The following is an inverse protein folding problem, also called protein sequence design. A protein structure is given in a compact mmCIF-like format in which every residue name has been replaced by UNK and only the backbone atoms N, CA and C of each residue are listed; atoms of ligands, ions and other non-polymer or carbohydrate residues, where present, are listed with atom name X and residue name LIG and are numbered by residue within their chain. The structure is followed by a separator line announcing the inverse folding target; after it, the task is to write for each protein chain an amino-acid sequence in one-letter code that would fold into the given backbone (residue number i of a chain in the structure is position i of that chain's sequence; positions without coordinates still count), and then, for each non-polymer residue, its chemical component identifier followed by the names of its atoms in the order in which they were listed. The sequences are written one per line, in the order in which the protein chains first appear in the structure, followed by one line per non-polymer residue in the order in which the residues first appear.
data_IF_945792619575
#
_entry.id   IF_945792619575
#
_cell.length_a   1.000
_cell.length_b   1.000
_cell.length_c   1.000
_cell.angle_alpha   90.00
_cell.angle_beta   90.00
_cell.angle_gamma   90.00
#
_symmetry.space_group_name_H-M   'P 1'
#
loop_
_entity.id
_entity.type
_entity.pdbx_description
1 polymer ?
#
# COMPACT_ATOMS: atom_id res chain seq x y z
N UNK A 1 17.32 1.62 0.89
CA UNK A 1 16.89 1.85 0.02
C UNK A 1 15.83 2.05 -0.41
N UNK A 2 15.47 3.33 -0.84
CA UNK A 2 14.60 4.15 -0.80
C UNK A 2 13.67 3.81 -2.54
N UNK A 3 12.41 3.31 -1.93
CA UNK A 3 11.39 3.08 -3.64
C UNK A 3 10.93 4.38 -3.98
N UNK A 4 10.90 4.75 -5.33
CA UNK A 4 10.69 5.79 -6.05
C UNK A 4 8.70 5.41 -5.70
N UNK A 5 8.07 7.08 -5.50
CA UNK A 5 6.94 6.80 -5.28
C UNK A 5 6.41 7.26 -6.94
N UNK A 6 4.90 6.47 -7.46
CA UNK A 6 4.47 6.40 -8.75
C UNK A 6 4.36 7.45 -9.17
N UNK A 7 4.93 7.80 -10.25
CA UNK A 7 4.60 9.39 -10.87
C UNK A 7 3.24 9.67 -11.29
N UNK A 8 2.73 8.31 -11.81
CA UNK A 8 0.85 8.59 -12.60
C UNK A 8 0.32 8.65 -11.26
N UNK A 9 0.77 9.06 -9.71
CA UNK A 9 -0.38 9.37 -8.84
C UNK A 9 -0.35 10.98 -8.93
N UNK A 10 0.34 11.30 -9.57
CA UNK A 10 0.73 12.54 -9.51
C UNK A 10 -0.18 13.35 -10.90
N UNK A 11 -0.37 12.50 -11.47
CA UNK A 11 -1.36 12.82 -12.39
C UNK A 11 -2.73 12.21 -12.84
N UNK A 12 -3.07 11.57 -11.72
CA UNK A 12 -4.43 11.04 -11.41
C UNK A 12 -4.92 11.14 -9.62
N UNK A 13 -6.17 11.94 -9.96
CA UNK A 13 -6.29 12.24 -8.73
C UNK A 13 -6.53 10.86 -8.18
N UNK A 14 -6.60 10.51 -6.94
CA UNK A 14 -6.85 9.72 -5.97
C UNK A 14 -7.59 10.06 -5.08
N UNK A 15 -9.27 9.00 -5.50
CA UNK A 15 -10.12 9.80 -4.27
C UNK A 15 -10.24 9.46 -2.73
N UNK A 16 -8.91 8.83 -2.17
CA UNK A 16 -8.33 9.51 -1.09
C UNK A 16 -7.28 9.85 -0.63
N UNK A 17 -7.95 11.31 -0.03
CA UNK A 17 -7.19 13.06 -0.11
C UNK A 17 -6.81 12.96 1.17
N UNK A 18 -7.34 11.92 2.25
CA UNK A 18 -7.10 11.82 3.62
C UNK A 18 -6.41 10.92 4.07
N UNK A 19 -5.23 10.80 5.09
CA UNK A 19 -4.54 9.93 5.88
C UNK A 19 -6.47 9.16 6.48
N UNK A 20 -7.13 9.62 7.31
CA UNK A 20 -8.03 8.91 7.35
C UNK A 20 -9.15 8.21 6.78
N UNK A 21 -9.57 8.96 5.70
CA UNK A 21 -9.94 7.83 4.73
C UNK A 21 -9.01 6.68 4.18
N UNK A 22 -7.67 6.74 4.03
CA UNK A 22 -6.87 5.82 3.72
C UNK A 22 -6.52 4.69 5.01
N UNK A 23 -6.54 4.87 6.14
CA UNK A 23 -7.11 4.50 7.24
C UNK A 23 -8.06 3.11 6.82
N UNK A 24 -9.78 4.06 6.52
CA UNK A 24 -10.73 3.64 6.14
C UNK A 24 -11.00 2.54 4.75
N UNK A 25 -9.71 2.59 3.68
CA UNK A 25 -9.52 1.65 2.58
C UNK A 25 -8.56 0.80 2.99
N UNK A 26 -7.84 0.76 4.04
CA UNK A 26 -7.32 -0.79 5.19
C UNK A 26 -7.73 -1.16 5.42
N UNK A 27 -8.62 -0.60 6.25
CA UNK A 27 -9.38 -1.54 7.49
C UNK A 27 -10.61 -2.43 6.32
N UNK A 28 -10.81 -1.47 5.24
CA UNK A 28 -12.28 -2.88 4.72
C UNK A 28 -11.37 -3.97 4.64
N UNK A 29 -10.34 -4.02 4.05
CA UNK A 29 -9.95 -5.59 4.03
C UNK A 29 -9.41 -6.12 4.91
N UNK A 30 -11.10 -7.54 5.09
CA UNK A 30 -10.54 -8.41 5.96
C UNK A 30 -9.53 -9.38 6.46
N UNK A 31 -8.83 -10.23 7.06
CA UNK A 31 -8.01 -10.93 7.28
C UNK A 31 -8.43 -12.12 6.58
N UNK A 32 -7.34 -12.91 5.87
CA UNK A 32 -7.71 -13.87 4.50
C UNK A 32 -7.35 -14.97 5.71
N UNK A 33 -8.21 -16.23 5.21
CA UNK A 33 -8.18 -16.92 6.36
C UNK A 33 -7.00 -18.32 6.17
N UNK A 34 -6.38 -18.40 7.44
CA UNK A 34 -4.82 -19.03 7.21
C UNK A 34 -3.85 -17.68 7.91
N UNK A 35 -4.05 -16.49 7.94
CA UNK A 35 -3.12 -15.59 8.11
C UNK A 35 -2.88 -15.50 9.56
N UNK A 36 -1.93 -15.34 10.57
CA UNK A 36 -1.90 -14.96 11.74
C UNK A 36 -2.35 -13.62 12.02
N UNK A 37 -3.15 -13.24 13.03
CA UNK A 37 -3.61 -11.82 13.36
C UNK A 37 -2.51 -10.59 13.28
N UNK A 38 -1.42 -11.23 13.93
CA UNK A 38 -0.52 -10.44 13.94
C UNK A 38 0.28 -10.18 12.73
N UNK A 39 0.57 -11.04 11.87
CA UNK A 39 0.96 -11.11 10.77
C UNK A 39 0.13 -10.02 9.35
N UNK A 40 -1.29 -10.00 10.02
CA UNK A 40 -2.14 -9.04 9.15
C UNK A 40 -2.23 -7.99 9.89
N UNK A 41 -2.38 -7.64 11.09
CA UNK A 41 -2.06 -6.28 11.58
C UNK A 41 -1.06 -5.94 11.27
N UNK A 42 0.20 -6.11 11.21
CA UNK A 42 1.87 -5.93 10.94
C UNK A 42 1.79 -5.09 9.28
N UNK A 43 0.88 -6.02 8.41
CA UNK A 43 0.49 -5.70 6.90
C UNK A 43 -0.02 -4.74 6.93
N UNK A 44 -1.64 -4.10 7.64
CA UNK A 44 -2.16 -2.95 7.78
C UNK A 44 -1.56 -1.87 8.58
N UNK A 45 -0.14 -2.26 8.97
CA UNK A 45 0.61 -1.62 9.39
C UNK A 45 1.46 -0.81 8.42
N UNK A 46 1.86 -1.59 7.53
CA UNK A 46 2.78 -1.15 6.48
C UNK A 46 2.55 -0.74 5.81
N UNK A 47 1.35 -1.26 4.95
CA UNK A 47 -0.13 -0.59 3.70
C UNK A 47 -0.55 0.71 4.58
N UNK A 48 -0.74 1.15 5.84
CA UNK A 48 -0.65 2.57 6.44
C UNK A 48 0.71 3.40 6.71
N UNK A 49 2.11 2.95 6.54
CA UNK A 49 3.10 3.68 6.28
C UNK A 49 3.38 4.15 5.12
N UNK A 50 3.17 3.12 3.83
CA UNK A 50 3.23 3.25 2.66
C UNK A 50 1.92 4.65 2.08
N UNK A 51 0.97 4.17 2.36
CA UNK A 51 -0.09 5.57 2.31
C UNK A 51 0.63 6.77 3.08
N UNK A 52 1.16 6.43 4.45
CA UNK A 52 1.49 7.73 4.81
C UNK A 52 2.74 8.40 4.03
N UNK A 53 3.74 7.66 3.90
CA UNK A 53 4.96 8.43 2.42
C UNK A 53 4.11 8.78 1.37
N UNK A 54 3.11 8.59 0.61
CA UNK A 54 2.50 8.93 -0.64
C UNK A 54 1.78 10.35 0.05
N UNK A 55 1.38 10.47 1.04
CA UNK A 55 0.98 11.72 1.49
C UNK A 55 2.34 13.48 1.67
N UNK A 56 2.98 12.55 2.05
CA UNK A 56 4.45 13.16 2.50
C UNK A 56 4.97 13.58 1.88
N UNK A 57 4.82 12.42 0.24
CA UNK A 57 5.70 12.92 -0.71
C UNK A 57 6.89 12.15 -0.89
N UNK A 58 6.97 11.34 -0.20
CA UNK A 58 8.31 11.25 0.29
C UNK A 58 8.33 9.02 0.00
N UNK A 59 9.66 9.10 -0.54
CA UNK A 59 10.29 7.21 -1.28
C UNK A 59 9.40 6.38 0.21
N UNK A 60 9.08 5.54 0.13
CA UNK A 60 9.13 4.45 0.51
C UNK A 60 10.26 3.34 0.70
N UNK A 61 11.14 4.00 2.33
CA UNK A 61 12.37 3.03 2.50
C UNK A 61 12.36 1.94 2.56
N UNK A 62 11.65 1.22 2.49
CA UNK A 62 11.78 -0.75 2.87
C UNK A 62 10.98 -1.50 1.75
N UNK A 63 12.16 -2.51 1.33
CA UNK A 63 11.69 -3.77 0.92
C UNK A 63 10.21 -4.28 1.07
N UNK A 64 9.78 -4.27 0.33
CA UNK A 64 8.00 -5.15 0.60
C UNK A 64 8.59 -6.39 0.15
N UNK A 65 9.01 -7.31 1.26
CA UNK A 65 8.98 -8.82 0.98
C UNK A 65 7.65 -9.22 0.30
N UNK A 66 7.26 -10.17 -0.58
CA UNK A 66 6.23 -10.83 -0.99
C UNK A 66 5.05 -11.48 0.87
N UNK A 67 4.09 -9.97 0.24
CA UNK A 67 2.96 -10.36 1.50
C UNK A 67 1.38 -10.48 0.47
N UNK A 68 0.72 -11.06 1.35
CA UNK A 68 -0.39 -11.91 0.16
C UNK A 68 -1.44 -11.20 -0.36
N UNK A 69 -1.74 -11.12 -1.47
CA UNK A 69 -2.58 -10.76 -2.71
C UNK A 69 -3.12 -9.56 -2.31
N UNK A 70 -3.71 -9.47 -1.05
CA UNK A 70 -4.85 -8.61 -0.76
C UNK A 70 -4.12 -7.03 -0.02
N UNK A 71 -2.72 -7.51 0.26
CA UNK A 71 -1.22 -6.19 0.45
C UNK A 71 -1.31 -5.67 -0.49
N UNK A 72 -1.12 -5.87 -1.76
CA UNK A 72 -1.35 -5.30 -3.18
C UNK A 72 -2.32 -4.66 -2.92
N UNK A 73 -3.27 -5.00 -2.97
CA UNK A 73 -4.71 -4.44 -2.77
C UNK A 73 -5.05 -3.17 -1.98
N UNK A 74 -4.52 -3.47 -1.38
CA UNK A 74 -4.25 -2.22 0.16
C UNK A 74 -4.06 -0.96 -0.14
N UNK A 75 -2.57 -1.17 -0.85
CA UNK A 75 -1.53 -0.14 -1.50
C UNK A 75 -1.80 0.39 -2.77
N UNK A 76 -3.24 -0.78 -3.56
CA UNK A 76 -3.51 0.24 -4.75
C UNK A 76 -4.76 1.62 -4.43
N UNK A 77 -4.82 2.16 -5.21
CA UNK A 77 -6.02 3.40 -4.86
C UNK A 77 -7.09 2.58 -5.46
N UNK A 78 -8.24 3.22 -5.06
CA UNK A 78 -9.35 2.44 -5.63
C UNK A 78 -9.84 2.62 -6.96
N UNK A 79 -9.31 3.47 -8.15
CA UNK A 79 -9.08 3.51 -9.37
C UNK A 79 -8.41 2.28 -9.66
N UNK A 80 -7.56 1.83 -8.93
CA UNK A 80 -6.37 0.71 -9.49
C UNK A 80 -4.92 0.79 -9.48
N UNK A 81 -4.50 1.78 -9.60
CA UNK A 81 -2.86 2.47 -9.56
C UNK A 81 -2.52 2.08 -8.27
N UNK A 82 -1.55 1.61 -8.93
CA UNK A 82 -0.62 1.31 -7.41
C UNK A 82 0.28 2.30 -6.71
N UNK A 83 0.96 2.25 -5.59
CA UNK A 83 1.24 3.57 -4.77
C UNK A 83 2.76 3.32 -4.58
N UNK A 84 3.35 1.82 -4.32
CA UNK A 84 4.65 1.70 -5.06
C UNK A 84 5.01 1.28 -6.53
N UNK A 85 5.36 1.49 -7.19
CA UNK A 85 5.69 1.26 -8.47
C UNK A 85 6.04 -0.54 -8.70
N UNK A 86 5.24 -1.10 -9.14
CA UNK A 86 5.84 -2.92 -9.53
C UNK A 86 6.58 -3.09 -9.47
N UNK A 87 7.93 -2.52 -9.88
CA UNK A 87 9.64 -2.38 -10.07
C UNK A 87 10.58 -3.02 -8.41
N UNK A 88 9.46 -2.58 -7.90
CA UNK A 88 10.01 -2.68 -6.47
C UNK A 88 9.33 -3.89 -5.74
N UNK A 89 8.00 -4.51 -5.91
CA UNK A 89 7.26 -5.29 -5.31
C UNK A 89 7.72 -6.70 -5.73
N UNK A 90 8.82 -7.16 -5.08
CA UNK A 90 9.43 -8.40 -5.57
C UNK A 90 8.62 -9.65 -5.66
N UNK A 91 8.36 -10.41 -6.61
CA UNK A 91 8.05 -11.58 -6.54
C UNK A 91 5.89 -11.09 -7.16
N UNK A 92 5.96 -10.05 -8.03
CA UNK A 92 4.59 -10.12 -8.72
C UNK A 92 4.79 -10.98 -10.13
N UNK A 93 4.00 -12.03 -9.71
CA UNK A 93 3.61 -13.17 -10.96
C UNK A 93 2.04 -13.45 -11.02
#
# INVERSE_FOLDING_TARGET
MSLPLNPALVATPCSITSPAQARLWVERFARPQGFSPYAWNTTKRIAMEVWKCHFAGRQFARTLNFMHPLFYQMIRTPEGLPLVPESCMRGFI
#
